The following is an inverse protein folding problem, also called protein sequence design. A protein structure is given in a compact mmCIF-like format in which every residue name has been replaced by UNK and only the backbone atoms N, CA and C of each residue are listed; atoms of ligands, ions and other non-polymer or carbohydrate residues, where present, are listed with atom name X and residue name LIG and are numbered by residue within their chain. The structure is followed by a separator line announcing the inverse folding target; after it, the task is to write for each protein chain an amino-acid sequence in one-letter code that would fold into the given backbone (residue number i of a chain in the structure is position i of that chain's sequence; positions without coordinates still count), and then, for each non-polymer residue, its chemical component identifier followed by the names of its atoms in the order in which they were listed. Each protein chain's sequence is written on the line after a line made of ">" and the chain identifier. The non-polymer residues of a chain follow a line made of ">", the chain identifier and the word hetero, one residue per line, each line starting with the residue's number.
data_IF_218928614983
#
_entry.id   IF_218928614983
#
_cell.length_a   1.000
_cell.length_b   1.000
_cell.length_c   1.000
_cell.angle_alpha   90.00
_cell.angle_beta   90.00
_cell.angle_gamma   90.00
#
_symmetry.space_group_name_H-M   'P 1'
#
loop_
_entity.id
_entity.type
_entity.pdbx_description
1 polymer ?
#
# COMPACT_ATOMS: atom_id res chain seq x y z
N UNK A 1 -18.58 7.87 -32.56
CA UNK A 1 -17.60 8.45 -31.33
C UNK A 1 -16.33 7.72 -31.36
N UNK A 2 -15.18 8.04 -31.54
CA UNK A 2 -13.79 7.30 -32.02
C UNK A 2 -13.26 7.58 -30.83
N UNK A 3 -12.32 6.30 -30.14
CA UNK A 3 -11.66 6.35 -29.27
C UNK A 3 -10.44 6.57 -29.35
N UNK A 4 -9.83 7.44 -29.29
CA UNK A 4 -8.38 7.79 -29.25
C UNK A 4 -7.37 7.14 -28.82
N UNK A 5 -6.91 6.92 -27.63
CA UNK A 5 -6.44 6.44 -26.49
C UNK A 5 -6.78 5.41 -25.44
N UNK A 6 -6.57 4.86 -24.80
CA UNK A 6 -6.81 3.55 -23.70
C UNK A 6 -5.87 4.25 -22.53
N UNK A 7 -5.84 4.43 -21.45
CA UNK A 7 -4.90 4.67 -20.35
C UNK A 7 -4.92 3.08 -19.27
N UNK A 8 -4.00 2.56 -19.24
CA UNK A 8 -4.09 1.24 -18.24
C UNK A 8 -3.52 2.12 -17.25
N UNK A 9 -4.04 1.82 -15.57
CA UNK A 9 -3.25 1.24 -14.46
C UNK A 9 -2.97 0.00 -14.48
N UNK A 10 -1.65 0.04 -13.60
CA UNK A 10 -0.74 -1.52 -14.04
C UNK A 10 -1.14 -2.24 -12.07
N UNK A 11 -1.15 -1.97 -11.50
CA UNK A 11 -1.57 -2.40 -10.37
C UNK A 11 -2.67 -2.75 -10.01
N UNK A 12 -3.34 -4.35 -10.12
CA UNK A 12 -4.42 -4.10 -9.63
C UNK A 12 -5.07 -4.57 -10.70
N UNK A 13 -4.56 -3.96 -11.92
CA UNK A 13 -5.28 -3.73 -13.38
C UNK A 13 -4.65 -4.64 -14.32
N UNK A 14 -3.13 -4.56 -14.76
CA UNK A 14 -2.30 -5.94 -15.47
C UNK A 14 -1.83 -6.35 -15.01
N UNK A 15 -0.61 -6.24 -13.82
CA UNK A 15 -0.48 -7.08 -13.07
C UNK A 15 -1.60 -7.41 -11.55
N UNK A 16 -0.82 -8.79 -11.10
CA UNK A 16 -1.32 -9.22 -10.17
C UNK A 16 -0.03 -8.92 -9.07
N UNK A 17 -0.04 -7.86 -8.05
CA UNK A 17 0.83 -7.94 -6.90
C UNK A 17 0.06 -8.56 -5.46
N UNK A 18 0.95 -9.34 -5.19
CA UNK A 18 0.76 -10.07 -3.94
C UNK A 18 1.38 -9.47 -2.79
N UNK A 19 0.82 -7.94 -2.16
CA UNK A 19 1.76 -6.63 -1.81
C UNK A 19 1.05 -7.52 -0.21
N UNK A 20 2.52 -7.86 0.62
CA UNK A 20 1.86 -8.41 1.91
C UNK A 20 1.42 -7.25 3.15
N UNK A 21 0.32 -6.61 2.64
CA UNK A 21 -0.25 -5.06 3.52
C UNK A 21 -0.36 -5.03 4.93
N UNK A 22 -0.82 -6.64 5.65
CA UNK A 22 -1.43 -6.41 6.50
C UNK A 22 -0.15 -6.84 7.62
N UNK A 23 1.12 -7.68 6.99
CA UNK A 23 2.21 -7.83 7.56
C UNK A 23 3.44 -6.02 7.36
N UNK A 24 3.09 -5.30 6.37
CA UNK A 24 3.38 -3.86 6.45
C UNK A 24 2.88 -3.42 8.08
N UNK A 25 1.54 -2.81 7.84
CA UNK A 25 1.15 -2.83 9.24
C UNK A 25 1.39 -2.59 10.28
N UNK A 26 0.90 -4.25 10.71
CA UNK A 26 2.02 -5.23 11.94
C UNK A 26 3.25 -4.43 12.08
N UNK A 27 4.22 -4.24 11.28
CA UNK A 27 5.43 -3.71 11.69
C UNK A 27 5.34 -1.95 12.07
N UNK A 28 4.52 -1.42 11.33
CA UNK A 28 4.37 0.00 11.44
C UNK A 28 3.38 0.29 12.93
N UNK A 29 2.56 -0.85 13.24
CA UNK A 29 2.00 -0.44 14.77
C UNK A 29 3.10 -1.08 15.89
N UNK A 30 4.10 -1.92 15.09
CA UNK A 30 5.31 -2.19 16.65
C UNK A 30 5.93 -0.43 16.38
N UNK A 31 6.94 -0.39 15.32
CA UNK A 31 7.73 1.11 15.41
C UNK A 31 7.14 1.82 16.69
N UNK A 32 5.53 2.58 15.98
CA UNK A 32 5.12 3.47 16.85
C UNK A 32 4.76 3.26 18.88
N UNK A 33 4.87 1.58 18.73
CA UNK A 33 5.24 0.90 20.83
C UNK A 33 6.36 1.17 20.93
N UNK A 34 7.31 0.74 19.85
CA UNK A 34 8.75 0.75 20.34
C UNK A 34 9.02 2.03 20.51
N UNK A 35 8.51 3.36 19.78
CA UNK A 35 8.86 4.58 19.90
C UNK A 35 8.09 5.08 21.42
N UNK A 36 7.76 4.09 21.83
CA UNK A 36 6.68 4.71 23.34
C UNK A 36 5.14 5.25 23.27
N UNK A 37 4.27 4.79 22.00
CA UNK A 37 3.08 5.29 22.39
C UNK A 37 2.62 4.30 22.62
N UNK A 38 1.00 4.37 22.59
CA UNK A 38 -0.09 3.25 23.15
C UNK A 38 -0.37 3.29 21.40
N UNK A 39 -0.67 1.97 21.43
CA UNK A 39 -0.67 1.44 20.13
C UNK A 39 -2.24 0.71 20.15
N UNK A 40 -2.78 0.25 21.36
CA UNK A 40 -4.19 -0.77 21.98
C UNK A 40 -5.30 0.12 20.73
N UNK A 41 -5.26 0.86 20.37
CA UNK A 41 -6.34 1.64 19.24
C UNK A 41 -6.22 1.21 17.85
N UNK A 42 -4.79 0.88 17.52
CA UNK A 42 -4.65 0.39 16.33
C UNK A 42 -4.84 -0.84 15.89
N UNK A 43 -5.12 -1.74 14.85
CA UNK A 43 -5.22 -2.80 13.88
C UNK A 43 -4.40 -2.47 12.62
N UNK A 44 -4.34 -3.93 12.10
CA UNK A 44 -3.72 -3.94 10.80
C UNK A 44 -4.72 -4.03 9.99
N UNK A 45 -6.21 -4.71 10.18
CA UNK A 45 -6.73 -4.27 9.25
C UNK A 45 -7.77 -3.11 9.05
N UNK A 46 -7.44 -1.85 9.98
CA UNK A 46 -7.72 -0.57 9.38
C UNK A 46 -7.07 -0.22 8.39
N UNK A 47 -7.95 0.95 7.50
CA UNK A 47 -6.92 2.06 6.42
C UNK A 47 -5.84 2.57 7.62
N UNK A 48 -4.64 2.58 6.68
CA UNK A 48 -3.48 3.31 7.01
C UNK A 48 -3.55 4.88 7.07
N UNK A 49 -4.93 5.27 6.56
CA UNK A 49 -5.01 6.70 6.80
C UNK A 49 -5.48 7.03 8.32
N UNK A 50 -6.45 5.93 8.53
CA UNK A 50 -7.01 6.13 9.85
C UNK A 50 -6.43 5.98 11.13
N UNK A 51 -5.14 5.14 11.25
CA UNK A 51 -3.95 4.64 11.74
C UNK A 51 -3.51 5.96 12.18
N UNK A 52 -2.92 6.70 11.02
CA UNK A 52 -2.33 7.95 11.21
C UNK A 52 -3.17 9.07 11.71
N UNK A 53 -4.32 9.33 11.36
CA UNK A 53 -5.30 10.48 12.22
C UNK A 53 -5.27 9.96 13.26
N UNK A 54 -5.61 8.64 13.38
CA UNK A 54 -5.90 8.63 15.39
C UNK A 54 -4.80 8.79 16.06
N UNK A 55 -2.97 8.65 15.26
CA UNK A 55 -2.01 9.14 16.24
C UNK A 55 -1.84 10.52 15.99
N UNK A 56 -1.98 11.26 14.99
CA UNK A 56 -2.02 12.67 15.09
C UNK A 56 -3.29 13.51 15.95
N UNK A 57 -3.90 12.93 15.96
CA UNK A 57 -5.45 13.26 17.01
C UNK A 57 -4.81 13.12 18.38
N UNK A 58 -4.49 12.17 18.92
CA UNK A 58 -4.09 11.40 20.14
C UNK A 58 -3.02 11.94 20.56
N UNK A 59 -1.85 12.53 19.92
CA UNK A 59 -0.88 12.55 20.43
C UNK A 59 -0.09 13.85 19.29
N UNK A 60 -0.46 14.41 18.36
CA UNK A 60 0.17 15.80 17.89
C UNK A 60 1.08 15.18 17.11
N UNK A 61 1.47 14.09 16.70
CA UNK A 61 2.39 13.45 15.76
C UNK A 61 2.30 14.55 14.28
N UNK A 62 3.20 14.58 13.97
CA UNK A 62 3.73 15.00 12.22
C UNK A 62 3.04 13.81 11.47
N UNK A 63 2.04 14.42 10.64
CA UNK A 63 1.29 12.93 9.55
C UNK A 63 2.45 12.77 8.79
N UNK A 64 3.25 14.15 8.17
CA UNK A 64 4.30 13.70 7.26
C UNK A 64 5.20 12.45 8.01
N UNK A 65 5.61 12.51 9.29
CA UNK A 65 6.66 11.82 9.88
C UNK A 65 6.04 10.02 9.61
N UNK A 66 4.67 10.22 10.03
CA UNK A 66 4.13 8.99 10.18
C UNK A 66 3.85 8.59 9.03
N UNK A 67 3.64 9.02 7.63
CA UNK A 67 3.95 8.55 6.15
C UNK A 67 5.13 7.94 5.75
N UNK A 68 5.75 8.92 6.29
CA UNK A 68 7.46 7.91 5.94
C UNK A 68 7.90 6.55 6.73
N UNK A 69 7.22 7.04 8.06
CA UNK A 69 7.71 5.66 8.66
C UNK A 69 6.91 4.73 7.89
N UNK A 70 5.46 5.21 7.70
CA UNK A 70 4.27 3.74 6.62
C UNK A 70 5.13 3.21 5.70
N UNK A 71 5.98 4.20 4.86
CA UNK A 71 6.59 4.06 4.05
C UNK A 71 7.70 2.98 3.69
N UNK A 72 8.02 3.15 4.77
CA UNK A 72 9.33 2.45 4.73
C UNK A 72 9.24 1.14 5.51
N UNK A 73 7.98 0.66 5.99
CA UNK A 73 7.50 -0.38 6.50
C UNK A 73 6.96 -0.66 5.22
N UNK A 74 6.56 -0.61 4.53
CA UNK A 74 5.88 -1.09 3.09
C UNK A 74 6.68 -1.35 2.13
N UNK A 75 8.00 -0.54 2.14
CA UNK A 75 9.11 -0.57 0.95
C UNK A 75 9.56 -2.00 0.67
N UNK A 76 10.28 -2.78 1.82
CA UNK A 76 10.59 -4.20 1.72
C UNK A 76 9.28 -5.44 1.24
N UNK A 77 8.12 -4.97 1.19
CA UNK A 77 7.08 -5.82 0.45
C UNK A 77 6.70 -5.83 -0.84
N UNK A 78 6.72 -3.78 -1.27
CA UNK A 78 6.15 -3.52 -2.76
C UNK A 78 7.39 -4.06 -3.43
N UNK A 79 8.90 -4.28 -2.97
CA UNK A 79 10.10 -4.86 -4.09
C UNK A 79 9.82 -6.26 -4.25
N UNK A 80 9.07 -7.12 -3.07
CA UNK A 80 8.95 -8.29 -3.01
C UNK A 80 7.45 -8.66 -4.21
N UNK A 81 6.52 -7.94 -3.80
CA UNK A 81 5.36 -8.14 -4.55
C UNK A 81 5.69 -7.73 -5.79
N UNK A 82 6.18 -7.31 -6.57
CA UNK A 82 6.94 -6.08 -7.66
C UNK A 82 7.65 -7.63 -7.90
N UNK A 83 8.34 -8.13 -7.44
CA UNK A 83 9.46 -9.03 -7.74
C UNK A 83 9.02 -10.50 -8.42
N UNK A 84 7.76 -10.87 -7.83
CA UNK A 84 6.37 -11.81 -8.06
C UNK A 84 5.86 -11.34 -8.53
N UNK A 85 5.64 -10.46 -9.44
CA UNK A 85 4.26 -9.37 -9.94
C UNK A 85 3.99 -10.73 -11.06
N UNK A 86 2.52 -11.26 -11.45
CA UNK A 86 2.11 -11.94 -12.32
C UNK A 86 1.02 -11.05 -13.37
N UNK A 87 1.50 -11.31 -14.79
CA UNK A 87 0.51 -10.56 -15.22
C UNK A 87 -1.31 -11.24 -14.99
N UNK A 88 -2.05 -10.43 -14.52
CA UNK A 88 -3.17 -11.18 -14.76
C UNK A 88 -3.95 -11.37 -16.29
N UNK A 89 -4.91 -12.65 -16.01
CA UNK A 89 -5.75 -13.17 -17.19
C UNK A 89 -5.94 -12.44 -17.97
N UNK A 90 -5.76 -12.60 -19.49
CA UNK A 90 -5.99 -11.53 -20.54
C UNK A 90 -5.18 -10.29 -20.44
N UNK A 91 -4.54 -9.72 -19.52
CA UNK A 91 -3.64 -8.56 -19.90
C UNK A 91 -2.90 -8.47 -21.28
N UNK A 92 -2.49 -9.70 -21.58
CA UNK A 92 -1.44 -9.69 -22.70
C UNK A 92 -2.28 -9.35 -24.23
N UNK A 93 -3.40 -9.95 -24.05
CA UNK A 93 -4.53 -10.31 -24.88
C UNK A 93 -4.79 -8.57 -25.49
N UNK A 94 -5.18 -7.86 -24.43
CA UNK A 94 -5.83 -6.70 -24.42
C UNK A 94 -4.91 -6.12 -24.77
N UNK A 95 -3.47 -5.81 -24.41
CA UNK A 95 -2.59 -4.92 -24.86
C UNK A 95 -2.45 -5.30 -26.32
N UNK A 96 -2.71 -6.65 -26.68
CA UNK A 96 -2.19 -7.31 -27.95
C UNK A 96 -2.92 -6.68 -29.28
N UNK A 97 -4.35 -6.62 -28.94
CA UNK A 97 -5.49 -6.49 -29.71
C UNK A 97 -5.72 -4.65 -29.63
N UNK A 98 -5.33 -4.21 -28.65
CA UNK A 98 -5.77 -2.39 -28.90
C UNK A 98 -4.40 -1.95 -29.63
N UNK A 99 -3.17 -2.73 -30.13
CA UNK A 99 -2.32 -2.24 -31.39
C UNK A 99 -2.77 -1.80 -32.56
#
# INVERSE_FOLDING_TARGET
>A
MTIKAVIFDLDGTLVAMKLKSRKAKEKFIQKIEEAGFDVKSLNPNMPSEFMIQLLVTKYGLSRDLLMRVLDECFQPYELEAAAEAELRPGAREVIRELK
#
